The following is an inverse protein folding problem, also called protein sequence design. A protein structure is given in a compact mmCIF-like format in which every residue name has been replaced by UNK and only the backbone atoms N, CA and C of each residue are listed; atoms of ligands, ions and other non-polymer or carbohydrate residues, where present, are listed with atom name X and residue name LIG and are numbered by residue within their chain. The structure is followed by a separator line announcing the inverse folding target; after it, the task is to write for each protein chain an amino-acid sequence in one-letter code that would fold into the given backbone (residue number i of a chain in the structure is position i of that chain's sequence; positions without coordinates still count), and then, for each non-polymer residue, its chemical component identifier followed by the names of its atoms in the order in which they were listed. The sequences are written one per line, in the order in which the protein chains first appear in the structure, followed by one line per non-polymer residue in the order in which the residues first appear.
data_IF_169216972648
#
_entry.id   IF_169216972648
#
_cell.length_a   1.000
_cell.length_b   1.000
_cell.length_c   1.000
_cell.angle_alpha   90.00
_cell.angle_beta   90.00
_cell.angle_gamma   90.00
#
_symmetry.space_group_name_H-M   'P 1'
#
loop_
_entity.id
_entity.type
_entity.pdbx_description
1 polymer ?
#
# COMPACT_ATOMS: atom_id res chain seq x y z
N UNK A 1 1.68 -1.99 -60.90
CA UNK A 1 1.33 -2.78 -59.41
C UNK A 1 1.96 -1.69 -58.48
N UNK A 2 0.88 -1.42 -57.64
CA UNK A 2 0.39 -0.08 -56.90
C UNK A 2 1.35 -0.26 -55.58
N UNK A 3 2.09 0.68 -55.33
CA UNK A 3 2.90 0.42 -53.97
C UNK A 3 2.34 1.26 -53.08
N UNK A 4 1.03 1.78 -53.43
CA UNK A 4 0.00 2.42 -52.69
C UNK A 4 -0.50 0.53 -51.80
N UNK A 5 -0.99 0.00 -52.90
CA UNK A 5 -1.83 -1.68 -52.09
C UNK A 5 -0.46 -2.42 -51.55
N UNK A 6 1.12 -2.24 -51.42
CA UNK A 6 1.51 -2.74 -50.57
C UNK A 6 1.58 -2.17 -49.37
N UNK A 7 1.64 -0.75 -49.37
CA UNK A 7 2.10 0.03 -48.26
C UNK A 7 0.34 -0.12 -47.56
N UNK A 8 -0.87 -0.58 -48.10
CA UNK A 8 -1.58 -0.65 -47.14
C UNK A 8 -1.61 -1.59 -46.77
N UNK A 9 -1.02 -3.42 -47.29
CA UNK A 9 -1.13 -4.44 -46.87
C UNK A 9 -0.35 -4.66 -45.27
N UNK A 10 1.24 -3.85 -45.24
CA UNK A 10 2.16 -3.64 -44.31
C UNK A 10 1.44 -3.13 -43.15
N UNK A 11 0.60 -2.03 -43.23
CA UNK A 11 -0.23 -1.13 -42.38
C UNK A 11 -1.59 -2.11 -41.52
N UNK A 12 -1.86 -2.82 -42.62
CA UNK A 12 -3.16 -3.85 -42.34
C UNK A 12 -2.74 -5.05 -41.82
N UNK A 13 -1.20 -5.45 -42.06
CA UNK A 13 -0.11 -6.84 -41.15
C UNK A 13 0.52 -6.45 -39.98
N UNK A 14 0.96 -5.34 -39.82
CA UNK A 14 0.89 -4.25 -38.47
C UNK A 14 0.05 -4.50 -37.86
N UNK A 15 -0.49 -5.80 -36.84
CA UNK A 15 -1.16 -5.98 -35.92
C UNK A 15 -1.97 -4.15 -35.29
N UNK A 16 -3.12 -4.32 -35.86
CA UNK A 16 -3.92 -3.53 -35.11
C UNK A 16 -3.62 -3.21 -33.71
N UNK A 17 -2.61 -2.32 -33.12
CA UNK A 17 -2.66 -1.73 -32.13
C UNK A 17 -3.59 -2.92 -30.69
N UNK A 18 -2.64 -3.70 -30.60
CA UNK A 18 -3.34 -4.64 -29.76
C UNK A 18 -4.16 -3.86 -28.32
N UNK A 19 -5.46 -3.74 -28.86
CA UNK A 19 -6.10 -2.88 -27.48
C UNK A 19 -5.40 -3.67 -26.27
N UNK A 20 -4.56 -3.01 -25.26
CA UNK A 20 -4.37 -3.38 -24.16
C UNK A 20 -5.22 -4.03 -23.13
N UNK A 21 -5.01 -5.36 -23.26
CA UNK A 21 -5.93 -6.29 -22.06
C UNK A 21 -6.13 -5.26 -20.62
N UNK A 22 -7.50 -5.55 -19.88
CA UNK A 22 -7.62 -4.80 -18.71
C UNK A 22 -6.38 -5.39 -17.84
N UNK A 23 -5.88 -6.92 -18.11
CA UNK A 23 -4.30 -7.40 -17.20
C UNK A 23 -3.48 -6.50 -17.34
N UNK A 24 -3.02 -5.73 -18.69
CA UNK A 24 -1.51 -5.02 -18.85
C UNK A 24 -2.33 -3.24 -18.50
N UNK A 25 -3.31 -3.13 -17.64
CA UNK A 25 -3.88 -2.00 -17.63
C UNK A 25 -2.92 -1.79 -15.85
N UNK A 26 -2.31 -0.19 -15.67
CA UNK A 26 -1.31 -0.59 -13.98
C UNK A 26 -2.64 -0.28 -13.14
N UNK A 27 -2.58 -1.22 -12.10
CA UNK A 27 -3.57 -0.93 -11.17
C UNK A 27 -4.10 0.53 -10.54
N UNK A 28 -5.15 0.71 -10.68
CA UNK A 28 -5.59 1.93 -9.85
C UNK A 28 -5.50 2.30 -8.50
N UNK A 29 -4.99 3.07 -8.03
CA UNK A 29 -4.39 3.74 -6.73
C UNK A 29 -6.09 3.48 -5.28
N UNK A 30 -7.11 3.90 -5.87
CA UNK A 30 -8.34 4.10 -5.22
C UNK A 30 -9.06 2.58 -5.23
N UNK A 31 -8.81 1.56 -5.64
CA UNK A 31 -9.25 -0.15 -5.43
C UNK A 31 -8.51 -0.73 -4.74
N UNK A 32 -8.63 -0.61 -3.55
CA UNK A 32 -7.91 -1.14 -2.54
C UNK A 32 -9.32 -1.61 -1.26
N UNK A 33 -8.66 -2.67 -0.59
CA UNK A 33 -9.40 -3.19 0.94
C UNK A 33 -8.47 -3.87 1.76
N UNK A 34 -8.94 -3.47 3.41
CA UNK A 34 -7.75 -3.37 4.12
C UNK A 34 -8.26 -4.41 5.43
N UNK A 35 -8.24 -5.56 5.21
CA UNK A 35 -8.72 -6.14 6.51
C UNK A 35 -7.49 -6.06 7.68
N UNK A 36 -8.15 -5.81 8.90
CA UNK A 36 -6.96 -5.71 9.83
C UNK A 36 -7.39 -6.98 11.19
N UNK A 37 -7.22 -7.72 11.56
CA UNK A 37 -7.47 -8.86 12.75
C UNK A 37 -8.02 -7.70 13.83
N UNK A 38 -8.76 -8.14 14.36
CA UNK A 38 -9.50 -7.38 15.72
C UNK A 38 -10.31 -6.53 15.38
N UNK A 39 -10.38 -5.95 14.00
CA UNK A 39 -11.56 -4.97 13.89
C UNK A 39 -12.56 -5.74 13.28
N UNK A 40 -13.83 -4.96 13.00
CA UNK A 40 -14.57 -5.49 11.83
C UNK A 40 -14.83 -5.27 10.98
N UNK A 41 -14.94 -6.47 10.06
CA UNK A 41 -14.82 -6.49 8.53
C UNK A 41 -16.02 -5.64 7.70
N UNK A 42 -15.05 -4.23 7.25
CA UNK A 42 -15.85 -3.56 6.04
C UNK A 42 -15.37 -2.17 6.77
N UNK A 43 -14.26 -1.89 7.71
CA UNK A 43 -14.31 -0.60 7.58
C UNK A 43 -13.32 -0.13 6.34
N UNK A 44 -14.04 1.10 6.16
CA UNK A 44 -13.36 2.02 5.09
C UNK A 44 -12.43 2.54 5.43
N UNK A 45 -10.76 2.86 4.41
CA UNK A 45 -9.91 3.88 4.88
C UNK A 45 -10.01 4.60 3.65
N UNK A 46 -9.88 5.80 3.08
CA UNK A 46 -9.85 6.76 2.10
C UNK A 46 -8.06 6.67 1.70
N UNK A 47 -6.80 6.34 2.83
CA UNK A 47 -5.95 6.30 2.16
C UNK A 47 -5.10 5.18 2.89
N UNK A 48 -3.85 4.67 2.20
CA UNK A 48 -2.91 3.33 2.77
C UNK A 48 -1.53 4.20 2.87
N UNK A 49 -0.69 4.33 3.22
CA UNK A 49 0.46 4.56 3.13
C UNK A 49 1.84 4.09 3.92
N UNK A 50 3.23 4.08 3.15
CA UNK A 50 4.00 3.61 3.73
C UNK A 50 4.25 2.58 3.99
N UNK A 51 3.82 1.94 2.95
CA UNK A 51 3.81 0.42 2.34
C UNK A 51 5.92 0.46 2.22
N UNK A 52 6.70 0.29 2.58
CA UNK A 52 7.95 0.00 2.25
C UNK A 52 8.94 -0.77 3.05
N UNK A 53 10.01 -1.28 2.04
CA UNK A 53 10.78 -2.48 2.68
C UNK A 53 12.72 -1.98 2.22
N UNK A 54 13.23 -1.59 3.30
CA UNK A 54 14.35 -1.75 2.85
C UNK A 54 15.69 -2.16 2.69
N UNK A 55 16.58 -2.30 2.15
CA UNK A 55 17.78 -3.21 2.40
C UNK A 55 19.00 -2.35 3.14
N UNK A 56 19.77 -1.95 3.94
CA UNK A 56 20.45 -1.48 4.81
C UNK A 56 21.66 -1.61 3.79
N UNK A 57 22.81 -1.49 3.24
CA UNK A 57 23.68 -1.60 2.08
C UNK A 57 25.20 -1.58 3.13
N UNK A 58 26.23 -2.42 3.12
CA UNK A 58 27.03 -2.40 4.23
C UNK A 58 28.42 -2.17 2.87
N UNK A 59 28.96 -1.68 3.21
CA UNK A 59 30.50 -0.99 2.41
C UNK A 59 31.59 -1.53 2.80
N UNK A 60 32.40 -2.64 1.99
CA UNK A 60 33.37 -2.87 2.41
C UNK A 60 34.30 -2.57 1.10
N UNK A 61 35.85 -2.08 2.13
CA UNK A 61 36.63 -1.81 1.23
C UNK A 61 38.26 -2.48 1.12
N UNK A 62 38.50 -3.31 0.63
CA UNK A 62 39.77 -4.32 0.62
C UNK A 62 40.83 -3.58 0.07
N UNK A 63 42.20 -3.67 0.38
CA UNK A 63 43.52 -2.82 0.28
C UNK A 63 44.03 -3.08 -1.05
N UNK A 64 43.48 -4.26 -1.64
CA UNK A 64 43.73 -4.26 -2.89
C UNK A 64 43.29 -4.25 -4.35
N UNK A 65 41.60 -3.72 -3.58
CA UNK A 65 40.66 -3.30 -4.98
C UNK A 65 40.34 -1.92 -4.86
N UNK A 66 40.39 -1.05 -6.36
CA UNK A 66 40.32 0.04 -6.26
C UNK A 66 38.86 0.93 -6.23
N UNK A 67 38.08 -0.27 -5.95
CA UNK A 67 36.11 0.13 -5.93
C UNK A 67 35.69 -0.96 -4.67
N UNK A 68 34.99 -0.08 -4.01
CA UNK A 68 33.73 -0.80 -2.61
C UNK A 68 33.01 -1.69 -3.04
N UNK A 69 33.05 -2.92 -2.07
CA UNK A 69 32.44 -3.61 -2.55
C UNK A 69 31.29 -3.61 -1.60
N UNK A 70 29.72 -3.27 -2.43
CA UNK A 70 28.58 -3.43 -1.42
C UNK A 70 27.80 -4.65 -1.44
N UNK A 71 27.48 -4.87 0.06
CA UNK A 71 27.15 -6.10 0.51
C UNK A 71 25.16 -6.05 0.98
N UNK A 72 24.70 -6.61 1.00
CA UNK A 72 22.95 -6.55 1.47
C UNK A 72 23.40 -6.87 3.25
N UNK A 73 22.83 -5.52 3.44
CA UNK A 73 22.81 -5.95 5.32
C UNK A 73 21.59 -6.25 5.98
N UNK A 74 21.44 -5.49 6.94
CA UNK A 74 19.67 -5.99 7.67
C UNK A 74 18.72 -5.23 6.78
N UNK A 75 17.21 -5.83 6.45
CA UNK A 75 16.31 -5.44 6.28
C UNK A 75 15.39 -4.50 6.96
N UNK A 76 14.73 -3.36 7.09
CA UNK A 76 14.28 -3.03 7.77
C UNK A 76 12.73 -2.14 6.59
N UNK A 77 11.62 -2.53 7.76
CA UNK A 77 10.21 -2.18 6.98
C UNK A 77 9.92 -0.87 7.61
N UNK A 78 8.83 -0.15 7.49
CA UNK A 78 8.74 1.38 7.16
C UNK A 78 7.41 1.22 8.27
N UNK A 79 6.80 2.43 8.68
CA UNK A 79 5.49 2.20 9.47
C UNK A 79 4.33 2.54 8.72
N UNK A 80 3.37 1.81 8.39
CA UNK A 80 1.96 1.77 7.85
C UNK A 80 0.86 2.88 8.17
N UNK A 81 0.87 3.78 7.36
CA UNK A 81 -0.54 4.65 7.82
C UNK A 81 -1.72 4.49 7.25
N UNK A 82 -2.90 4.41 7.62
CA UNK A 82 -4.03 4.42 7.47
C UNK A 82 -5.09 6.00 7.83
N UNK A 83 -5.75 6.67 6.97
CA UNK A 83 -6.49 7.58 7.00
C UNK A 83 -7.80 7.10 6.60
N UNK A 84 -8.60 7.88 6.97
CA UNK A 84 -10.47 7.66 7.30
C UNK A 84 -11.05 8.99 7.67
N UNK A 85 -12.22 9.32 7.27
CA UNK A 85 -13.31 10.18 7.71
C UNK A 85 -13.59 9.73 9.07
N UNK A 86 -13.89 10.59 10.12
CA UNK A 86 -14.09 10.17 11.51
C UNK A 86 -16.00 9.77 11.31
N UNK A 87 -15.80 8.77 11.85
CA UNK A 87 -18.05 8.09 12.01
C UNK A 87 -18.30 8.27 13.88
N UNK A 88 -19.60 8.63 13.56
CA UNK A 88 -19.92 8.69 14.87
C UNK A 88 -19.91 7.52 15.78
N UNK A 89 -19.91 6.45 15.30
CA UNK A 89 -19.60 5.17 15.48
C UNK A 89 -18.39 4.53 15.76
N UNK A 90 -18.20 4.98 16.77
CA UNK A 90 -16.71 5.11 17.19
C UNK A 90 -15.52 3.59 17.62
N UNK A 91 -15.67 3.16 16.52
CA UNK A 91 -14.64 1.96 16.27
C UNK A 91 -13.16 1.96 16.27
N UNK A 92 -12.47 3.40 15.95
CA UNK A 92 -11.30 3.71 16.56
C UNK A 92 -11.27 3.90 17.93
N UNK A 93 -11.89 4.62 18.92
CA UNK A 93 -12.14 4.69 20.09
C UNK A 93 -11.74 3.80 20.74
N UNK A 94 -12.84 2.84 20.41
CA UNK A 94 -12.65 1.33 21.16
C UNK A 94 -11.14 0.66 20.67
N UNK A 95 -10.48 1.12 19.82
CA UNK A 95 -9.36 0.27 19.82
C UNK A 95 -8.56 1.15 20.56
N UNK A 96 -8.16 2.25 20.42
CA UNK A 96 -7.73 2.94 21.05
C UNK A 96 -7.28 2.67 23.01
N UNK A 97 -8.87 2.07 23.52
CA UNK A 97 -8.96 1.61 24.89
C UNK A 97 -8.34 0.21 25.04
N UNK A 98 -8.64 -0.23 23.71
CA UNK A 98 -8.42 -1.83 23.68
C UNK A 98 -7.28 -2.20 23.10
N UNK A 99 -6.55 -1.42 22.19
CA UNK A 99 -5.17 -1.69 22.16
C UNK A 99 -4.10 -1.30 22.47
N UNK A 100 -4.17 0.31 22.82
CA UNK A 100 -3.11 0.91 23.16
C UNK A 100 -3.00 0.43 24.74
N UNK A 101 -4.28 0.07 25.14
CA UNK A 101 -3.59 -0.37 26.98
C UNK A 101 -3.47 -1.82 27.02
N UNK A 102 -3.26 -2.41 25.96
CA UNK A 102 -3.37 -3.73 26.24
C UNK A 102 -1.81 -4.03 25.04
N UNK A 103 -0.75 -3.80 25.53
CA UNK A 103 0.35 -3.81 24.77
C UNK A 103 1.13 -4.90 24.43
N UNK A 104 -0.13 -6.18 24.15
CA UNK A 104 -0.23 -7.59 23.84
C UNK A 104 -0.33 -7.92 22.58
N UNK A 105 -1.32 -7.16 22.38
CA UNK A 105 -2.25 -7.51 21.20
C UNK A 105 -1.57 -6.98 19.58
N UNK A 106 -0.33 -8.19 18.91
CA UNK A 106 -0.25 -8.17 17.45
C UNK A 106 -1.18 -8.87 16.87
N UNK A 107 -1.33 -8.00 16.03
CA UNK A 107 -2.26 -8.96 14.86
C UNK A 107 -1.69 -9.04 13.46
N UNK A 108 -2.52 -9.76 12.21
CA UNK A 108 -2.29 -9.79 10.94
C UNK A 108 -2.76 -8.37 10.35
N UNK A 109 -2.83 -7.94 9.17
CA UNK A 109 -3.12 -6.48 8.37
C UNK A 109 -2.77 -7.77 6.54
N UNK A 110 -3.92 -7.23 5.74
CA UNK A 110 -3.95 -7.78 4.80
C UNK A 110 -4.87 -6.81 4.16
N UNK A 111 -3.33 -6.05 3.09
CA UNK A 111 -4.19 -5.57 2.14
C UNK A 111 -4.14 -5.64 0.99
N UNK A 112 -5.09 -5.63 0.42
CA UNK A 112 -5.53 -6.30 -1.23
C UNK A 112 -6.11 -4.96 -1.83
N UNK A 113 -5.49 -4.73 -3.53
CA UNK A 113 -5.54 -3.79 -4.29
C UNK A 113 -6.21 -4.77 -5.50
N UNK A 114 -7.16 -3.87 -5.85
CA UNK A 114 -8.62 -4.59 -6.18
C UNK A 114 -8.54 -4.42 -8.01
N UNK A 115 -8.77 -4.83 -8.97
CA UNK A 115 -9.37 -3.85 -10.93
C UNK A 115 -10.44 -3.46 -9.84
N UNK A 116 -10.89 -3.08 -11.49
CA UNK A 116 -12.18 -2.37 -11.64
C UNK A 116 -12.90 -3.18 -11.88
N UNK A 117 -12.82 -4.44 -11.84
CA UNK A 117 -14.24 -5.56 -11.52
C UNK A 117 -14.29 -5.70 -9.68
N UNK A 118 -13.18 -5.21 -9.13
CA UNK A 118 -12.98 -5.93 -7.47
C UNK A 118 -12.50 -7.44 -7.61
N UNK A 119 -11.84 -7.44 -8.10
CA UNK A 119 -11.14 -8.94 -8.03
C UNK A 119 -9.50 -8.24 -7.68
N UNK A 120 -9.27 -9.20 -6.50
CA UNK A 120 -7.93 -9.04 -6.10
C UNK A 120 -7.30 -9.13 -6.96
N UNK A 121 -6.33 -8.79 -7.24
CA UNK A 121 -4.86 -8.44 -8.55
C UNK A 121 -3.56 -8.33 -7.62
N UNK A 122 -3.66 -7.86 -6.75
CA UNK A 122 -2.29 -8.24 -5.50
C UNK A 122 -2.78 -8.02 -3.88
N UNK A 123 -1.82 -8.61 -3.12
CA UNK A 123 -1.90 -8.64 -2.10
C UNK A 123 -0.91 -8.70 -1.19
N UNK A 124 -0.87 -7.78 0.25
CA UNK A 124 0.23 -7.40 1.16
C UNK A 124 -0.29 -8.04 2.21
N UNK A 125 0.39 -9.24 2.87
CA UNK A 125 -0.05 -8.98 4.39
C UNK A 125 1.51 -8.99 4.97
N UNK A 126 0.90 -8.63 6.03
CA UNK A 126 1.98 -7.82 7.24
C UNK A 126 1.66 -8.19 8.56
N UNK A 127 2.67 -8.83 9.15
CA UNK A 127 3.00 -9.62 10.34
C UNK A 127 3.15 -9.08 11.79
N UNK A 128 2.93 -9.46 12.61
CA UNK A 128 3.23 -8.71 14.08
C UNK A 128 2.92 -7.64 13.81
N UNK A 129 1.65 -6.99 13.67
CA UNK A 129 1.49 -5.66 13.54
C UNK A 129 0.77 -5.13 14.61
N UNK A 130 0.66 -3.92 14.93
CA UNK A 130 0.48 -2.92 16.66
C UNK A 130 0.19 -1.62 16.29
N UNK A 131 -0.61 -0.97 16.75
CA UNK A 131 -0.86 0.48 16.41
C UNK A 131 -0.11 1.19 17.14
N UNK A 132 0.93 2.05 17.17
CA UNK A 132 1.82 3.26 17.78
C UNK A 132 1.54 4.31 18.20
N UNK A 133 0.45 4.84 16.70
CA UNK A 133 -0.27 6.45 17.31
C UNK A 133 -1.57 6.18 16.46
N UNK A 134 -2.28 6.92 17.36
CA UNK A 134 -3.65 7.41 16.68
C UNK A 134 -3.44 9.14 16.96
N UNK A 135 -4.27 9.77 15.83
CA UNK A 135 -4.39 11.11 15.54
C UNK A 135 -5.49 11.42 15.70
N UNK A 136 -6.78 12.22 15.90
CA UNK A 136 -7.57 12.99 15.15
C UNK A 136 -7.23 14.06 14.73
N UNK A 137 -7.71 14.33 13.57
CA UNK A 137 -7.50 15.81 12.43
C UNK A 137 -8.16 16.88 13.55
N UNK A 138 -7.60 18.06 13.11
CA UNK A 138 -8.05 19.54 13.72
C UNK A 138 -9.28 19.55 13.50
N UNK A 139 -9.35 20.22 14.88
CA UNK A 139 -11.21 20.69 14.90
C UNK A 139 -11.16 21.74 14.88
N UNK A 140 -11.83 23.10 13.56
CA UNK A 140 -12.07 24.10 13.32
C UNK A 140 -13.52 24.18 13.14
N UNK A 141 -13.83 25.27 13.83
CA UNK A 141 -15.10 25.76 13.76
C UNK A 141 -15.49 26.66 12.82
N UNK A 142 -14.76 26.99 11.85
CA UNK A 142 -14.85 27.54 10.52
C UNK A 142 -14.87 26.97 9.23
N UNK A 143 -14.39 26.01 9.13
CA UNK A 143 -13.98 24.57 8.32
C UNK A 143 -15.17 24.22 7.87
N UNK A 144 -15.66 23.52 6.70
CA UNK A 144 -16.81 23.00 6.18
C UNK A 144 -16.18 21.40 6.37
N UNK A 145 -14.69 21.04 6.16
CA UNK A 145 -14.05 19.99 6.35
C UNK A 145 -14.30 18.54 7.00
N UNK A 146 -14.31 17.88 6.62
CA UNK A 146 -14.65 16.56 7.27
C UNK A 146 -13.40 16.10 8.00
N UNK A 147 -13.43 15.41 9.30
CA UNK A 147 -12.25 15.20 10.51
C UNK A 147 -11.89 14.10 9.69
N UNK A 148 -10.69 13.85 9.84
CA UNK A 148 -9.81 12.99 9.11
C UNK A 148 -9.12 12.32 10.58
N UNK A 149 -9.36 10.85 10.70
CA UNK A 149 -8.36 10.22 11.87
C UNK A 149 -7.35 8.98 11.21
N UNK A 150 -6.17 9.37 11.28
CA UNK A 150 -5.28 8.62 11.12
C UNK A 150 -4.50 7.79 12.47
N UNK A 151 -4.41 6.63 11.57
CA UNK A 151 -4.16 4.89 12.45
C UNK A 151 -2.33 5.25 11.95
N UNK A 152 -1.35 5.08 12.96
CA UNK A 152 -0.04 4.24 12.63
C UNK A 152 0.19 3.31 12.89
N UNK A 153 0.52 2.08 12.27
CA UNK A 153 1.11 1.15 12.65
C UNK A 153 2.63 0.02 12.14
N UNK A 154 2.72 0.05 13.28
CA UNK A 154 4.39 -0.71 13.39
C UNK A 154 4.10 -2.21 12.50
N UNK A 155 4.81 -2.74 11.96
CA UNK A 155 4.81 -4.58 11.62
C UNK A 155 6.10 -4.81 11.73
N UNK A 156 6.43 -6.34 11.53
CA UNK A 156 7.99 -6.69 11.64
C UNK A 156 7.97 -7.47 10.48
N UNK A 157 7.08 -7.76 9.29
CA UNK A 157 7.68 -8.41 8.30
C UNK A 157 6.41 -8.77 7.56
N UNK A 158 6.73 -8.32 5.78
CA UNK A 158 5.75 -9.43 4.93
C UNK A 158 5.60 -10.72 5.00
N UNK A 159 4.25 -11.36 4.97
CA UNK A 159 4.01 -12.48 5.08
C UNK A 159 4.22 -13.11 3.33
#
# INVERSE_FOLDING_TARGET
MNKFASILKDVMTTKAYASRTIDQDPLQSFMFRVAIAGLPTGVGFQKVGGLSREVAVVEYLENMYEHTHKLPGRETVGEITFERGAYADDYLQTIDETVFHNNNCRSTVVIQICDRFGNVRREFQLAECWFSKYECGDLDATSDDVIIETLTMQFEYFL
#
